data_IF_081553029702
#
_entry.id   IF_081553029702
#
_cell.length_a   1.000
_cell.length_b   1.000
_cell.length_c   1.000
_cell.angle_alpha   90.00
_cell.angle_beta   90.00
_cell.angle_gamma   90.00
#
_symmetry.space_group_name_H-M   'P 1'
#
loop_
_entity.id
_entity.type
_entity.pdbx_description
1 polymer ?
#
# COMPACT_ATOMS: atom_id res chain seq x y z
N UNK A 1 -14.56 -4.39 -14.41
CA UNK A 1 -13.23 -5.31 -13.57
C UNK A 1 -12.86 -5.06 -14.09
N UNK A 2 -11.45 -4.71 -13.28
CA UNK A 2 -10.03 -5.22 -13.74
C UNK A 2 -9.35 -6.37 -14.72
N UNK A 3 -8.61 -6.61 -15.05
CA UNK A 3 -8.02 -7.42 -15.10
C UNK A 3 -7.87 -8.78 -14.35
N UNK A 4 -8.31 -10.00 -14.47
CA UNK A 4 -8.09 -10.70 -13.54
C UNK A 4 -7.00 -12.31 -14.25
N UNK A 5 -6.16 -12.19 -13.46
CA UNK A 5 -5.18 -13.09 -13.79
C UNK A 5 -5.97 -14.90 -13.86
N UNK A 6 -5.93 -15.76 -14.94
CA UNK A 6 -6.24 -16.71 -14.95
C UNK A 6 -5.20 -17.94 -14.44
N UNK A 7 -5.64 -19.02 -14.46
CA UNK A 7 -4.90 -20.05 -14.66
C UNK A 7 -3.35 -20.17 -14.99
N UNK A 8 -3.26 -19.94 -16.62
CA UNK A 8 -2.05 -19.96 -17.20
C UNK A 8 -1.14 -18.67 -16.99
N UNK A 9 -2.07 -17.57 -16.69
CA UNK A 9 -1.48 -16.44 -16.69
C UNK A 9 -0.54 -16.52 -15.13
N UNK A 10 -0.87 -16.72 -14.04
CA UNK A 10 -0.23 -17.05 -12.86
C UNK A 10 0.37 -18.83 -12.98
N UNK A 11 0.91 -19.26 -13.65
CA UNK A 11 1.46 -20.59 -14.06
C UNK A 11 2.69 -19.40 -15.08
N UNK A 12 2.46 -19.11 -15.77
CA UNK A 12 3.67 -18.15 -16.56
C UNK A 12 4.06 -17.26 -15.68
N UNK A 13 3.04 -16.54 -14.96
CA UNK A 13 4.26 -15.42 -14.22
C UNK A 13 4.78 -16.13 -12.86
N UNK A 14 4.58 -16.91 -12.50
CA UNK A 14 5.64 -18.09 -11.66
C UNK A 14 6.75 -17.89 -12.55
N UNK A 15 6.74 -19.11 -13.26
CA UNK A 15 7.82 -19.80 -14.10
C UNK A 15 9.02 -17.86 -14.38
N UNK A 16 8.11 -16.87 -14.91
CA UNK A 16 8.67 -15.55 -14.86
C UNK A 16 9.40 -15.09 -14.00
N UNK A 17 8.82 -14.98 -12.52
CA UNK A 17 9.73 -14.91 -11.66
C UNK A 17 10.65 -15.72 -10.76
N UNK A 18 10.83 -16.93 -11.15
CA UNK A 18 11.84 -18.07 -11.07
C UNK A 18 13.09 -18.16 -12.05
N UNK A 19 12.63 -16.89 -13.31
CA UNK A 19 13.57 -16.94 -14.29
C UNK A 19 14.94 -16.06 -13.98
N UNK A 20 16.20 -17.03 -13.59
CA UNK A 20 17.29 -15.92 -13.20
C UNK A 20 17.86 -14.70 -13.69
N UNK A 21 17.45 -14.49 -15.12
CA UNK A 21 17.33 -13.72 -16.05
C UNK A 21 16.29 -11.88 -14.99
N UNK A 22 15.38 -12.58 -14.69
CA UNK A 22 14.40 -11.56 -14.13
C UNK A 22 14.54 -11.29 -12.31
N UNK A 23 15.42 -12.32 -12.16
CA UNK A 23 15.73 -12.28 -10.57
C UNK A 23 16.30 -10.55 -9.96
N UNK A 24 17.45 -10.60 -10.55
CA UNK A 24 18.17 -9.24 -10.48
C UNK A 24 17.07 -8.25 -10.56
N UNK A 25 15.75 -8.12 -11.36
CA UNK A 25 15.51 -6.97 -11.69
C UNK A 25 14.35 -6.63 -10.50
N UNK A 26 13.46 -8.02 -9.88
CA UNK A 26 12.85 -8.10 -9.15
C UNK A 26 13.59 -7.75 -7.46
N UNK A 27 14.62 -8.16 -7.33
CA UNK A 27 16.20 -7.72 -6.02
C UNK A 27 15.94 -6.60 -6.01
N UNK A 28 15.93 -5.29 -7.13
CA UNK A 28 16.37 -4.14 -7.39
C UNK A 28 14.94 -3.61 -6.87
N UNK A 29 13.98 -4.01 -7.24
CA UNK A 29 12.29 -3.69 -6.88
C UNK A 29 11.79 -3.69 -5.51
N UNK A 30 12.36 -5.08 -4.82
CA UNK A 30 12.38 -5.11 -3.56
C UNK A 30 13.16 -4.29 -2.67
N UNK A 31 14.48 -4.10 -2.89
CA UNK A 31 15.34 -3.38 -1.91
C UNK A 31 14.91 -2.18 -2.10
N UNK A 32 14.37 -1.28 -3.30
CA UNK A 32 13.64 0.25 -3.81
C UNK A 32 12.43 0.37 -2.34
N UNK A 33 11.41 -0.39 -2.55
CA UNK A 33 10.42 -0.53 -1.99
C UNK A 33 10.91 -0.95 -0.21
N UNK A 34 11.49 -1.53 0.53
CA UNK A 34 12.25 -2.00 1.75
C UNK A 34 12.95 -0.54 1.84
N UNK A 35 13.85 0.25 1.29
CA UNK A 35 14.25 1.45 1.28
C UNK A 35 13.51 2.94 1.64
N UNK A 36 12.23 2.98 0.60
CA UNK A 36 10.86 3.53 0.56
C UNK A 36 10.09 3.52 2.24
N UNK A 37 9.59 2.47 2.35
CA UNK A 37 9.05 2.01 3.33
C UNK A 37 9.62 2.44 4.52
N UNK A 38 10.61 1.72 4.90
CA UNK A 38 11.54 2.03 6.35
C UNK A 38 10.76 1.49 7.09
N UNK A 39 10.31 0.14 6.95
CA UNK A 39 9.19 -0.73 7.87
C UNK A 39 10.07 -0.79 9.53
N UNK A 40 9.21 -0.45 10.40
CA UNK A 40 9.63 -0.79 11.49
C UNK A 40 9.20 -2.45 12.29
N UNK A 41 10.15 -3.36 12.63
CA UNK A 41 9.71 -4.20 12.60
C UNK A 41 8.96 -4.39 13.95
N UNK A 42 7.64 -5.81 13.73
CA UNK A 42 6.06 -5.49 14.26
C UNK A 42 5.18 -4.74 13.83
N UNK A 43 5.16 -3.85 12.76
CA UNK A 43 4.35 -3.35 12.25
C UNK A 43 3.22 -3.89 10.92
N UNK A 44 2.23 -3.94 10.89
CA UNK A 44 1.33 -4.40 9.89
C UNK A 44 1.54 -3.99 8.17
N UNK A 45 1.26 -4.83 7.54
CA UNK A 45 1.58 -4.53 6.46
C UNK A 45 0.28 -4.95 5.73
N UNK A 46 -0.36 -4.45 4.28
CA UNK A 46 -1.24 -5.20 3.42
C UNK A 46 -0.49 -5.25 1.99
N UNK A 47 -0.57 -6.23 1.25
CA UNK A 47 -0.26 -5.99 0.12
C UNK A 47 -1.44 -6.57 -0.52
N UNK A 48 -1.20 -5.25 -1.62
CA UNK A 48 -2.82 -5.29 -2.83
C UNK A 48 -2.52 -5.69 -3.80
N UNK A 49 -2.80 -7.41 -4.47
CA UNK A 49 -2.28 -7.55 -5.90
C UNK A 49 -1.36 -7.99 -5.43
N UNK A 50 -1.13 -9.17 -4.11
CA UNK A 50 -0.05 -9.82 -4.09
C UNK A 50 0.16 -10.85 -4.73
N UNK A 51 -0.60 -11.65 -5.73
CA UNK A 51 0.13 -12.37 -7.03
C UNK A 51 0.32 -13.68 -6.29
N UNK A 52 0.89 -14.30 -6.23
CA UNK A 52 1.91 -15.42 -6.51
C UNK A 52 2.95 -15.45 -4.96
N UNK A 53 2.82 -14.11 -4.20
CA UNK A 53 2.85 -13.92 -2.98
C UNK A 53 4.65 -13.44 -3.22
N UNK A 54 5.42 -12.98 -4.21
CA UNK A 54 7.01 -12.89 -4.34
C UNK A 54 7.51 -11.81 -3.30
N UNK A 55 6.34 -11.02 -2.90
CA UNK A 55 7.12 -9.85 -2.46
C UNK A 55 7.04 -10.21 -0.64
N UNK A 56 5.85 -11.25 0.13
CA UNK A 56 5.31 -11.67 1.29
C UNK A 56 6.41 -12.07 1.95
N UNK A 57 7.63 -12.74 1.51
CA UNK A 57 8.03 -13.76 2.16
C UNK A 57 9.38 -12.36 2.54
N UNK A 58 9.96 -11.21 1.66
CA UNK A 58 10.41 -10.30 2.43
C UNK A 58 10.01 -9.47 3.22
N UNK A 59 8.79 -9.39 3.07
CA UNK A 59 8.33 -8.01 4.36
C UNK A 59 8.62 -9.14 5.60
N UNK A 60 7.84 -10.72 5.84
CA UNK A 60 8.00 -11.44 6.94
C UNK A 60 9.43 -11.93 7.42
N UNK A 61 10.59 -11.14 6.85
CA UNK A 61 11.81 -11.50 6.60
C UNK A 61 12.48 -10.33 7.17
N UNK A 62 11.68 -8.67 7.02
CA UNK A 62 12.26 -7.73 7.57
C UNK A 62 11.03 -7.81 9.06
N UNK A 63 10.13 -8.57 9.69
CA UNK A 63 9.71 -8.92 10.79
C UNK A 63 8.32 -8.35 11.10
N UNK A 64 7.45 -7.76 9.48
CA UNK A 64 6.54 -7.43 9.35
C UNK A 64 5.40 -8.64 9.95
N UNK A 65 3.97 -7.95 10.22
CA UNK A 65 3.00 -8.65 10.30
C UNK A 65 2.14 -8.42 8.43
N UNK A 66 2.02 -9.64 7.67
CA UNK A 66 2.08 -9.58 6.88
C UNK A 66 0.16 -9.85 6.29
N UNK A 67 -0.42 -9.25 5.62
CA UNK A 67 -1.63 -9.54 5.04
C UNK A 67 -1.85 -9.74 3.82
N UNK A 68 -2.08 -10.40 2.35
CA UNK A 68 -2.15 -10.64 1.12
C UNK A 68 -3.26 -10.00 0.61
N UNK A 69 -3.90 -9.81 -0.23
CA UNK A 69 -5.05 -9.59 -1.33
C UNK A 69 -4.70 -9.88 -2.62
N UNK A 70 -5.56 -10.52 -3.40
CA UNK A 70 -5.57 -10.57 -4.78
C UNK A 70 -7.09 -10.96 -5.15
N UNK A 71 -7.32 -10.73 -6.60
CA UNK A 71 -9.10 -10.89 -6.92
C UNK A 71 -8.35 -12.26 -7.66
N UNK A 72 -7.43 -12.69 -8.03
CA UNK A 72 -7.10 -14.36 -8.97
C UNK A 72 -7.03 -15.22 -7.43
N UNK A 73 -8.07 -16.40 -7.53
CA UNK A 73 -7.68 -17.63 -6.63
C UNK A 73 -6.54 -18.37 -7.13
N UNK A 74 -5.96 -18.21 -8.52
CA UNK A 74 -5.12 -19.02 -9.06
C UNK A 74 -3.85 -18.57 -8.71
N UNK A 75 -3.75 -16.99 -7.98
CA UNK A 75 -2.48 -16.18 -7.60
C UNK A 75 -2.92 -16.52 -6.73
N UNK A 76 -3.67 -17.00 -5.59
CA UNK A 76 -3.75 -16.95 -3.84
C UNK A 76 -3.39 -18.73 -3.50
N UNK A 77 -3.65 -19.81 -4.42
CA UNK A 77 -3.32 -20.84 -4.59
C UNK A 77 -1.79 -21.28 -4.33
N UNK A 78 -0.97 -20.41 -5.65
CA UNK A 78 0.53 -20.61 -5.92
C UNK A 78 1.23 -19.23 -4.42
N UNK A 79 0.37 -18.60 -4.47
CA UNK A 79 1.01 -17.97 -2.85
C UNK A 79 0.87 -18.73 -1.60
N UNK A 80 -0.49 -19.62 -1.66
CA UNK A 80 -0.37 -20.19 -0.10
C UNK A 80 0.44 -21.25 -0.39
N UNK A 81 1.09 -21.52 -1.16
CA UNK A 81 1.53 -23.40 -1.45
C UNK A 81 3.44 -22.13 -1.28
N UNK A 82 3.57 -21.13 -1.53
CA UNK A 82 5.24 -20.46 -1.49
C UNK A 82 5.44 -20.20 -0.16
N UNK A 83 4.42 -19.23 0.44
CA UNK A 83 4.28 -19.09 2.51
C UNK A 83 3.76 -19.89 3.23
N UNK A 84 3.04 -20.51 2.76
CA UNK A 84 2.56 -21.66 4.09
C UNK A 84 1.62 -20.75 5.10
N UNK A 85 1.17 -20.89 5.80
CA UNK A 85 0.32 -20.62 6.98
C UNK A 85 0.64 -19.38 8.13
N UNK A 86 1.88 -18.43 6.73
CA UNK A 86 2.40 -17.22 7.92
C UNK A 86 2.01 -15.87 7.46
N UNK A 87 1.00 -15.88 6.69
CA UNK A 87 0.53 -14.71 6.12
C UNK A 87 -1.24 -15.00 5.75
N UNK A 88 -1.88 -14.57 6.02
CA UNK A 88 -3.38 -14.02 6.03
C UNK A 88 -3.88 -14.10 4.10
N UNK A 89 -3.80 -14.74 3.68
CA UNK A 89 -4.46 -14.59 2.64
C UNK A 89 -5.70 -14.11 2.11
N UNK A 90 -6.25 -13.24 1.77
CA UNK A 90 -7.79 -12.65 1.41
C UNK A 90 -7.92 -12.70 -0.34
N UNK A 91 -9.23 -13.07 -0.80
CA UNK A 91 -9.57 -12.66 -1.80
C UNK A 91 -10.48 -11.41 -2.03
N UNK A 92 -9.84 -10.28 -2.84
CA UNK A 92 -10.50 -9.19 -3.23
C UNK A 92 -10.03 -8.05 -4.13
N UNK A 93 -10.70 -7.38 -4.54
CA UNK A 93 -10.01 -5.98 -5.26
C UNK A 93 -9.96 -5.23 -4.67
N UNK A 94 -8.65 -4.65 -5.38
CA UNK A 94 -7.96 -3.35 -4.83
C UNK A 94 -9.04 -2.07 -4.43
N UNK A 95 -10.27 -2.20 -5.14
CA UNK A 95 -10.99 -0.88 -5.25
C UNK A 95 -11.82 -1.04 -4.50
N UNK A 96 -12.22 -1.76 -3.43
CA UNK A 96 -13.22 -2.33 -2.14
C UNK A 96 -12.32 -3.37 -1.43
N UNK A 97 -11.62 -2.80 -0.59
CA UNK A 97 -10.91 -3.25 0.04
C UNK A 97 -11.77 -4.13 1.22
N UNK A 98 -11.57 -5.28 2.07
CA UNK A 98 -12.45 -5.41 2.86
C UNK A 98 -11.68 -5.50 4.36
N UNK A 99 -10.98 -4.25 4.88
CA UNK A 99 -10.59 -3.95 6.30
C UNK A 99 -11.27 -2.48 6.60
N UNK A 100 -10.49 -2.40 7.74
CA UNK A 100 -11.26 -1.20 8.39
C UNK A 100 -10.26 0.22 8.25
N UNK A 101 -10.68 0.95 8.06
CA UNK A 101 -9.87 2.12 8.34
C UNK A 101 -8.27 2.25 9.09
N UNK A 102 -7.59 2.73 8.39
CA UNK A 102 -6.16 2.58 9.55
C UNK A 102 -5.85 1.48 10.18
N UNK A 103 -6.43 -0.06 9.29
CA UNK A 103 -6.20 -1.74 10.22
C UNK A 103 -4.40 -1.68 9.74
N UNK A 104 -3.96 -0.94 9.27
CA UNK A 104 -2.39 -1.42 8.42
C UNK A 104 -1.77 -0.16 8.62
N UNK A 105 -0.22 -0.40 9.35
CA UNK A 105 0.61 0.55 9.12
C UNK A 105 0.94 0.72 7.66
N UNK A 106 1.22 -0.14 6.89
CA UNK A 106 1.44 0.40 5.55
C UNK A 106 0.57 -0.84 4.55
N UNK A 107 0.79 -0.11 3.58
CA UNK A 107 -0.67 -0.38 2.40
C UNK A 107 0.71 -0.70 0.93
N UNK A 108 1.00 -1.74 0.20
CA UNK A 108 1.77 -1.89 -0.44
C UNK A 108 0.72 -2.41 -2.35
N UNK A 109 0.98 -1.68 -3.11
CA UNK A 109 0.75 -1.55 -4.45
C UNK A 109 2.25 -2.26 -5.61
N UNK A 110 2.39 -3.60 -6.06
CA UNK A 110 3.11 -3.69 -6.86
C UNK A 110 2.96 -4.18 -8.20
N UNK A 111 2.99 -3.90 -9.02
CA UNK A 111 2.70 -4.02 -10.45
C UNK A 111 0.91 -4.54 -10.26
N UNK A 112 0.28 -3.45 -9.32
CA UNK A 112 -1.14 -4.03 -9.46
C UNK A 112 -1.98 -2.74 -10.17
N UNK A 113 -1.63 -2.08 -10.35
CA UNK A 113 -2.35 -0.82 -10.61
C UNK A 113 -2.78 -0.75 -12.21
N UNK A 114 -1.73 -1.63 -12.86
CA UNK A 114 -1.55 -1.59 -14.16
C UNK A 114 -2.76 -2.54 -14.62
N UNK A 115 -3.35 -3.18 -13.79
CA UNK A 115 -4.64 -3.99 -13.96
C UNK A 115 -5.93 -3.94 -13.41
N UNK A 116 -5.75 -2.76 -12.94
CA UNK A 116 -7.30 -2.44 -12.07
C UNK A 116 -8.20 -1.58 -12.76
N UNK A 117 -9.23 -1.62 -12.61
CA UNK A 117 -10.33 -1.24 -13.29
C UNK A 117 -10.37 0.49 -13.30
N UNK A 118 -10.09 0.98 -12.24
CA UNK A 118 -10.11 2.11 -11.20
C UNK A 118 -9.10 2.38 -10.46
N UNK A 119 -7.55 3.01 -10.92
CA UNK A 119 -6.63 3.08 -10.27
C UNK A 119 -6.33 4.24 -8.96
N UNK A 120 -7.57 5.34 -9.35
CA UNK A 120 -7.76 6.21 -8.43
C UNK A 120 -8.14 5.41 -7.19
N UNK A 121 -9.31 5.02 -7.65
CA UNK A 121 -9.74 4.14 -6.55
C UNK A 121 -9.40 3.16 -5.37
N UNK A 122 -8.56 2.34 -5.95
CA UNK A 122 -7.71 1.28 -5.55
C UNK A 122 -7.31 1.99 -5.00
N UNK A 123 -6.01 3.39 -4.98
CA UNK A 123 -5.29 3.80 -3.89
C UNK A 123 -5.79 4.74 -3.33
N UNK A 124 -7.31 5.16 -3.48
CA UNK A 124 -8.06 5.86 -2.06
C UNK A 124 -8.54 4.63 -1.09
N UNK A 125 -8.20 3.50 -1.54
CA UNK A 125 -8.72 2.11 -0.83
C UNK A 125 -7.44 1.83 0.09
N UNK A 126 -6.30 2.34 -0.53
CA UNK A 126 -5.08 1.58 -0.16
C UNK A 126 -5.15 2.73 1.32
N UNK A 127 -4.85 4.58 0.79
CA UNK A 127 -4.71 5.17 1.83
C UNK A 127 -6.01 5.45 2.60
N UNK A 128 -7.04 4.47 2.55
CA UNK A 128 -8.22 4.31 3.64
C UNK A 128 -7.48 3.12 4.73
N UNK A 129 -7.01 2.35 4.04
CA UNK A 129 -6.78 0.99 4.92
C UNK A 129 -5.39 1.56 5.78
N UNK A 130 -4.06 2.09 5.12
CA UNK A 130 -3.10 2.74 5.70
C UNK A 130 -3.31 3.74 6.48
N UNK A 131 -2.41 3.47 7.98
CA UNK A 131 -2.21 4.86 8.20
C UNK A 131 -0.81 5.60 8.71
N UNK A 132 0.03 4.92 7.92
CA UNK A 132 1.54 5.42 8.13
C UNK A 132 2.19 5.72 6.74
N UNK A 133 2.26 4.74 5.79
CA UNK A 133 2.59 4.84 4.64
C UNK A 133 1.87 3.89 3.19
N UNK A 134 1.72 4.71 2.28
CA UNK A 134 1.58 3.43 1.09
C UNK A 134 2.80 3.62 0.24
N UNK A 135 3.23 2.70 -0.30
CA UNK A 135 4.00 2.56 -1.52
C UNK A 135 3.85 1.63 -2.72
N UNK A 136 3.24 2.27 -3.90
CA UNK A 136 2.96 2.05 -5.24
C UNK A 136 4.36 1.95 -5.93
N UNK A 137 4.71 0.95 -6.65
CA UNK A 137 5.37 0.04 -7.37
C UNK A 137 4.91 -0.09 -8.71
N UNK A 138 4.92 0.74 -9.81
CA UNK A 138 4.37 0.78 -11.18
C UNK A 138 5.44 0.31 -12.12
N UNK A 139 5.07 -0.04 -13.69
CA UNK A 139 5.54 -0.11 -14.77
C UNK A 139 5.90 1.22 -15.20
N UNK A 140 6.99 1.81 -15.90
CA UNK A 140 7.20 2.90 -16.35
C UNK A 140 6.64 3.48 -17.91
N UNK A 141 5.79 4.29 -17.93
CA UNK A 141 5.41 4.64 -19.85
C UNK A 141 6.33 5.14 -20.33
N UNK A 142 7.52 6.22 -19.45
CA UNK A 142 8.55 6.26 -20.49
C UNK A 142 9.84 5.81 -20.24
N UNK A 143 9.74 4.51 -19.44
CA UNK A 143 11.05 3.15 -20.07
C UNK A 143 11.48 3.03 -21.29
N UNK A 144 12.74 2.63 -21.51
CA UNK A 144 12.97 2.21 -22.94
C UNK A 144 12.49 0.90 -22.69
N UNK A 145 12.25 -0.16 -21.72
CA UNK A 145 11.92 -1.50 -21.46
C UNK A 145 10.22 -0.96 -22.07
N UNK A 146 9.98 -0.14 -21.16
CA UNK A 146 8.19 0.11 -20.99
C UNK A 146 8.26 0.17 -22.88
N UNK A 147 8.49 1.05 -23.51
CA UNK A 147 8.18 0.95 -24.71
C UNK A 147 8.43 0.00 -26.12
N UNK A 148 9.68 -1.19 -25.19
CA UNK A 148 9.88 -2.30 -26.48
C UNK A 148 8.80 -3.18 -25.59
N UNK A 149 8.30 -3.64 -24.48
CA UNK A 149 7.32 -4.23 -23.93
C UNK A 149 5.93 -3.82 -24.93
N UNK A 150 5.57 -2.65 -25.17
CA UNK A 150 4.48 -2.38 -25.80
C UNK A 150 4.50 -2.62 -27.34
N UNK A 151 5.46 -2.60 -27.73
CA UNK A 151 5.79 -2.68 -29.44
C UNK A 151 5.96 -4.24 -29.15
N UNK A 152 6.76 -5.10 -28.91
CA UNK A 152 6.43 -6.57 -28.69
C UNK A 152 4.95 -7.03 -28.32
N UNK A 153 4.40 -5.96 -27.56
CA UNK A 153 2.81 -6.59 -27.18
C UNK A 153 1.72 -6.38 -27.99
N UNK A 154 2.21 -5.41 -29.32
CA UNK A 154 1.42 -5.01 -31.00
C UNK A 154 1.45 -6.35 -31.52
N UNK A 155 2.71 -6.97 -31.57
CA UNK A 155 2.99 -8.23 -32.24
C UNK A 155 2.87 -9.52 -31.88
N UNK A 156 2.45 -9.77 -30.20
CA UNK A 156 2.23 -10.93 -29.88
C UNK A 156 0.97 -10.69 -28.45
N UNK A 157 0.53 -11.90 -28.05
CA UNK A 157 -0.73 -11.39 -26.86
C UNK A 157 0.67 -11.70 -25.98
N UNK A 158 0.06 -11.17 -24.61
CA UNK A 158 1.31 -11.08 -23.62
C UNK A 158 0.47 -10.75 -22.53
N UNK A 159 0.31 -10.54 -21.26
CA UNK A 159 -0.70 -10.17 -20.05
C UNK A 159 -0.29 -8.38 -19.84
N UNK A 160 0.62 -8.06 -20.85
CA UNK A 160 1.01 -6.60 -20.95
C UNK A 160 -0.09 -5.61 -21.69
N UNK A 161 -0.80 -6.37 -22.78
CA UNK A 161 -1.60 -6.10 -23.42
C UNK A 161 -2.60 -5.37 -22.61
N UNK A 162 -2.88 -5.75 -21.58
CA UNK A 162 -4.38 -5.48 -20.84
C UNK A 162 -3.47 -4.39 -19.50
N UNK A 163 -2.42 -3.97 -19.64
CA UNK A 163 -1.50 -3.29 -18.63
C UNK A 163 -1.74 -2.03 -18.51
N UNK A 164 -1.92 -1.12 -17.95
CA UNK A 164 -1.91 0.85 -17.72
C UNK A 164 -0.39 0.62 -17.19
N UNK A 165 0.16 1.55 -18.20
CA UNK A 165 1.44 1.80 -17.52
C UNK A 165 1.53 3.28 -17.17
N UNK A 166 1.92 3.97 -16.40
CA UNK A 166 2.10 4.95 -15.61
C UNK A 166 3.24 5.92 -15.60
N UNK A 167 2.92 7.04 -15.74
CA UNK A 167 4.03 7.92 -15.15
C UNK A 167 4.72 8.19 -13.65
N UNK A 168 5.47 9.14 -13.38
CA UNK A 168 6.00 9.61 -12.28
C UNK A 168 4.62 11.21 -12.07
N UNK A 169 4.42 11.44 -12.71
CA UNK A 169 3.78 13.25 -12.92
C UNK A 169 2.18 12.41 -12.79
N UNK A 170 1.41 11.68 -13.54
CA UNK A 170 0.36 10.68 -13.16
C UNK A 170 0.18 10.56 -12.09
N UNK A 171 0.81 9.77 -11.37
CA UNK A 171 0.74 8.69 -10.31
C UNK A 171 0.44 10.41 -9.26
N UNK A 172 1.65 11.07 -9.14
CA UNK A 172 1.57 12.45 -8.42
C UNK A 172 0.66 13.23 -8.36
N UNK A 173 0.17 13.20 -9.56
CA UNK A 173 -1.69 14.14 -9.66
C UNK A 173 -2.65 13.47 -9.35
N UNK A 174 -2.69 11.93 -8.98
CA UNK A 174 -3.68 11.07 -8.55
C UNK A 174 -3.54 11.33 -7.13
N UNK A 175 -2.15 11.09 -6.50
CA UNK A 175 -2.22 11.32 -5.25
C UNK A 175 -2.60 12.32 -4.66
N UNK A 176 -2.31 13.31 -5.24
CA UNK A 176 -2.21 14.96 -4.71
C UNK A 176 -3.99 15.23 -4.96
N UNK A 177 -4.68 14.64 -6.01
CA UNK A 177 -5.76 14.74 -5.56
C UNK A 177 -6.68 14.63 -4.83
N UNK A 178 -6.24 12.89 -4.28
CA UNK A 178 -6.87 12.22 -2.69
C UNK A 178 -6.39 13.03 -1.74
N UNK A 179 -5.23 12.79 -1.57
CA UNK A 179 -4.40 13.43 -0.45
C UNK A 179 -4.15 15.08 -0.18
N UNK A 180 -4.42 15.56 -1.22
CA UNK A 180 -3.65 17.03 -1.07
C UNK A 180 -2.14 16.83 -1.09
N UNK A 181 -1.26 17.92 -0.75
CA UNK A 181 0.02 18.41 -0.17
C UNK A 181 0.81 17.55 0.69
N UNK A 182 1.11 16.44 0.32
CA UNK A 182 1.41 15.20 1.54
C UNK A 182 3.27 15.08 0.61
N UNK A 183 4.03 14.25 2.35
CA UNK A 183 5.19 14.47 1.39
C UNK A 183 5.28 12.62 0.81
N UNK A 184 5.91 13.27 -0.94
CA UNK A 184 5.80 11.82 -1.74
C UNK A 184 7.13 12.16 -2.09
N UNK A 185 8.03 10.39 -1.78
CA UNK A 185 9.27 10.10 -2.32
C UNK A 185 8.62 9.08 -3.23
N UNK A 186 10.21 9.65 -4.59
CA UNK A 186 9.77 8.41 -5.91
C UNK A 186 11.45 8.09 -6.08
N UNK A 187 11.48 7.13 -6.74
CA UNK A 187 12.49 6.50 -7.39
C UNK A 187 12.36 5.77 -8.33
N UNK A 188 13.28 5.31 -9.04
CA UNK A 188 13.20 4.40 -10.23
C UNK A 188 14.41 3.70 -10.28
N UNK A 189 14.21 2.68 -10.57
CA UNK A 189 15.23 1.01 -10.95
C UNK A 189 15.40 0.37 -12.22
N UNK A 190 15.74 -0.34 -12.68
CA UNK A 190 16.09 -1.10 -13.64
C UNK A 190 16.46 -0.26 -14.94
N UNK A 191 17.22 0.53 -15.12
CA UNK A 191 17.37 1.52 -16.08
C UNK A 191 18.69 1.00 -17.32
N UNK A 192 19.40 -0.01 -16.98
CA UNK A 192 19.94 -1.16 -17.66
C UNK A 192 19.76 -2.67 -17.77
N UNK A 193 18.39 -2.36 -18.44
CA UNK A 193 17.64 -3.66 -18.76
C UNK A 193 18.41 -5.17 -19.05
N UNK A 194 19.44 -4.69 -19.59
CA UNK A 194 20.10 -6.17 -20.22
C UNK A 194 21.39 -7.12 -19.96
N UNK A 195 21.96 -6.80 -18.70
CA UNK A 195 22.85 -7.80 -17.87
C UNK A 195 23.34 -7.64 -16.66
N UNK A 196 23.09 -8.45 -16.13
CA UNK A 196 23.12 -8.53 -14.47
C UNK A 196 24.62 -8.65 -14.54
N UNK A 197 25.60 -7.66 -14.82
CA UNK A 197 26.97 -7.58 -14.43
C UNK A 197 27.17 -6.68 -12.68
N UNK A 198 28.22 -7.49 -12.31
CA UNK A 198 28.29 -6.52 -11.25
C UNK A 198 28.60 -5.06 -11.25
N UNK A 199 28.91 -4.63 -12.32
CA UNK A 199 29.24 -3.13 -12.62
C UNK A 199 28.03 -2.28 -12.91
N UNK A 200 26.61 -2.70 -13.32
CA UNK A 200 25.50 -1.95 -13.50
C UNK A 200 24.94 -2.48 -12.25
N UNK A 201 24.73 -3.26 -11.47
CA UNK A 201 24.18 -3.87 -10.00
C UNK A 201 24.52 -2.28 -9.10
N UNK A 202 25.87 -2.37 -8.81
CA UNK A 202 26.90 -0.73 -8.21
C UNK A 202 25.63 0.49 -8.84
N UNK A 203 25.86 0.34 -10.12
CA UNK A 203 25.56 1.76 -10.41
C UNK A 203 23.91 1.86 -10.04
N UNK A 204 23.28 0.82 -10.62
CA UNK A 204 21.40 0.97 -10.15
C UNK A 204 21.35 1.63 -8.74
N UNK A 205 22.18 1.17 -7.46
CA UNK A 205 22.54 1.87 -6.11
C UNK A 205 22.78 3.53 -6.54
N UNK A 206 23.27 3.78 -7.03
CA UNK A 206 23.61 5.21 -6.65
C UNK A 206 22.19 6.66 -6.76
N UNK A 207 21.88 6.88 -5.92
CA UNK A 207 20.78 7.81 -5.77
C UNK A 207 20.79 8.64 -6.67
N UNK A 208 21.44 9.09 -7.81
CA UNK A 208 21.70 9.82 -8.65
C UNK A 208 20.61 9.34 -9.85
N UNK A 209 21.12 7.90 -10.56
CA UNK A 209 20.52 7.43 -11.33
C UNK A 209 19.40 6.68 -10.97
N UNK A 210 18.90 6.85 -9.46
CA UNK A 210 17.57 6.39 -9.06
C UNK A 210 16.60 7.65 -8.92
N UNK A 211 17.39 8.41 -9.01
CA UNK A 211 16.40 10.21 -9.48
C UNK A 211 16.40 10.35 -11.11
N UNK A 212 16.38 9.42 -12.08
CA UNK A 212 15.91 9.41 -13.14
C UNK A 212 14.71 9.45 -13.05
N UNK A 213 14.01 9.59 -14.50
CA UNK A 213 12.69 9.34 -14.28
C UNK A 213 12.75 8.61 -15.45
N UNK A 214 13.30 7.57 -16.22
CA UNK A 214 13.57 6.61 -17.05
C UNK A 214 13.96 5.41 -17.05
N UNK A 215 13.76 5.19 -15.66
CA UNK A 215 13.99 3.54 -14.88
C UNK A 215 12.59 2.59 -15.61
N UNK A 216 12.92 1.45 -15.41
CA UNK A 216 11.71 0.45 -16.04
C UNK A 216 10.40 0.29 -15.09
N UNK A 217 10.92 0.89 -13.78
CA UNK A 217 10.05 0.34 -12.32
C UNK A 217 9.87 1.81 -11.61
N UNK A 218 8.66 1.95 -11.25
CA UNK A 218 8.61 3.65 -10.19
C UNK A 218 8.21 2.67 -9.41
N UNK A 219 9.00 3.37 -8.48
CA UNK A 219 8.80 3.06 -6.66
C UNK A 219 8.23 4.96 -6.04
N UNK A 220 6.95 4.82 -5.81
CA UNK A 220 6.63 5.75 -5.19
C UNK A 220 5.93 5.62 -3.19
N UNK A 221 6.69 6.58 -2.65
CA UNK A 221 6.52 6.37 -0.97
C UNK A 221 5.49 7.66 -0.71
N UNK A 222 4.41 7.09 -0.12
CA UNK A 222 3.62 8.67 0.32
C UNK A 222 3.21 8.08 1.82
N UNK A 223 3.86 9.35 2.33
CA UNK A 223 3.38 9.87 3.96
C UNK A 223 1.97 9.69 4.32
N UNK A 224 1.53 8.92 5.17
CA UNK A 224 -0.07 9.43 5.27
C UNK A 224 0.24 10.43 6.35
N UNK A 225 -0.93 11.58 6.29
CA UNK A 225 -1.50 12.02 7.95
C UNK A 225 -2.64 11.20 8.85
N UNK A 226 -2.60 10.81 9.43
CA UNK A 226 -3.54 10.22 9.93
C UNK A 226 -5.01 10.79 10.16
N UNK A 227 -5.91 10.86 9.41
CA UNK A 227 -7.28 11.40 9.43
C UNK A 227 -7.94 10.84 10.38
N UNK A 228 -7.72 11.14 11.69
CA UNK A 228 -8.63 10.58 12.53
C UNK A 228 -9.90 11.59 13.11
N UNK A 229 -10.78 11.62 12.13
CA UNK A 229 -12.22 12.09 12.82
C UNK A 229 -11.93 11.96 14.41
N UNK A 230 -11.57 12.87 14.91
CA UNK A 230 -11.92 12.97 16.59
C UNK A 230 -13.43 13.60 16.76
N UNK A 231 -13.61 12.75 16.75
CA UNK A 231 -14.93 13.47 17.72
C UNK A 231 -14.19 13.90 18.92
N UNK A 232 -14.95 15.27 19.09
CA UNK A 232 -14.70 15.53 20.53
C UNK A 232 -15.59 14.74 21.61
N UNK A 233 -14.48 14.34 22.38
CA UNK A 233 -14.78 13.77 23.77
C UNK A 233 -15.45 14.46 24.52
N UNK A 234 -16.86 14.65 24.31
CA UNK A 234 -17.14 15.09 25.21
C UNK A 234 -17.11 15.06 26.55
N UNK A 235 -16.27 15.62 27.51
CA UNK A 235 -15.28 15.18 28.46
C UNK A 235 -16.58 15.68 29.36
N UNK A 236 -17.09 14.61 30.55
CA UNK A 236 -18.36 15.31 31.60
C UNK A 236 -17.49 15.98 32.76
N UNK A 237 -17.78 17.24 32.42
CA UNK A 237 -17.29 18.49 33.37
C UNK A 237 -18.60 18.30 34.23
N UNK A 238 -18.16 17.58 35.62
CA UNK A 238 -18.65 17.86 37.00
C UNK A 238 -18.19 19.14 37.53
N UNK A 239 -18.60 19.91 37.52
CA UNK A 239 -18.93 21.04 38.35
C UNK A 239 -19.10 20.65 40.13
N UNK A 240 -17.85 20.59 40.42
CA UNK A 240 -18.02 20.69 42.05
C UNK A 240 -18.78 21.76 42.27
N UNK A 241 -19.96 21.54 42.58
CA UNK A 241 -20.94 22.90 43.34
C UNK A 241 -20.00 23.17 44.59
N UNK A 242 -19.66 24.47 44.50
CA UNK A 242 -19.50 25.25 45.75
C UNK A 242 -20.43 25.35 46.18
N UNK A 243 -20.97 24.35 47.27
CA UNK A 243 -21.73 24.95 48.38
C UNK A 243 -21.19 26.34 49.41
N UNK A 244 -21.29 27.37 48.87
CA UNK A 244 -21.27 28.61 49.81
C UNK A 244 -22.22 28.41 51.01
N UNK A 245 -22.33 28.22 52.09
CA UNK A 245 -22.67 28.33 53.28
C UNK A 245 -22.71 29.79 53.26
N UNK A 246 -24.13 30.21 53.46
CA UNK A 246 -24.19 31.73 53.75
C UNK A 246 -24.45 31.48 54.43
N UNK A 247 -24.14 32.19 56.15
CA UNK A 247 -24.00 32.23 57.46
C UNK A 247 -24.86 33.48 57.58
N UNK A 248 -26.12 32.95 58.52
CA UNK A 248 -26.86 33.59 58.95
C UNK A 248 -28.63 34.12 58.73
N UNK A 249 -29.68 33.47 58.93
CA UNK A 249 -30.60 33.52 59.18
C UNK A 249 -31.29 32.74 59.92
N UNK A 250 -31.76 32.82 61.22
CA UNK A 250 -32.55 32.27 61.94
C UNK A 250 -33.80 31.92 61.84
N UNK A 251 -34.59 31.24 61.24
CA UNK A 251 -36.40 31.31 61.30
C UNK A 251 -36.86 30.45 61.79
N UNK A 252 -37.51 30.81 62.97
CA UNK A 252 -38.20 30.37 64.09
C UNK A 252 -39.26 28.92 63.36
N UNK A 253 -39.27 28.16 64.37
CA UNK A 253 -40.29 26.80 63.65
C UNK A 253 -42.09 27.68 64.16
N UNK A 254 -42.11 26.38 63.28
CA UNK A 254 -44.04 26.67 63.19
C UNK A 254 -44.23 25.07 62.95
N UNK A 255 -44.45 23.94 64.14
CA UNK A 255 -45.22 22.73 64.21
C UNK A 255 -46.59 23.35 63.69
N UNK A 256 -47.19 22.05 62.95
CA UNK A 256 -48.92 21.51 62.71
C UNK A 256 -48.74 20.51 62.45
N UNK A 257 -49.33 19.57 63.26
CA UNK A 257 -49.57 18.64 62.91
C UNK A 257 -51.13 18.71 62.58
N UNK A 258 -51.08 17.02 61.78
CA UNK A 258 -52.73 16.83 61.82
C UNK A 258 -52.44 15.32 60.28
N UNK A 259 -52.65 14.42 60.73
CA UNK A 259 -53.71 13.66 60.90
C UNK A 259 -54.86 13.70 59.01
N UNK A 260 -54.80 12.24 58.42
CA UNK A 260 -55.34 11.91 57.63
C UNK A 260 -54.70 11.16 56.68
#
# INVERSE_FOLDING_TARGET
>A
MGYVFDFNDATYYEKWLNDPKNRFAVDLEKRLMLNALKPVHGDSLLDIGCGTGSCLQTYLDSGLQVTGLDPSPYMLDIAQKNIGNRVDLHRGVAEDLPFDDNSFNYACLITTLEFVENPKKALEEACRVAKDKIFVGVLNRYSITGIHRRVKGVFSRTIYNHACFFSIWELKDIIRSLLGNVPISWRTVCQFSSSPGQITSKIEQFSLIQKCPFGAFIGMSVTLVPRYRTRPLTLPYKTKGTTRAVPGSTCIGVSEKLEG
#
